data_IF_498721743996
#
_entry.id   IF_498721743996
#
_cell.length_a   1.000
_cell.length_b   1.000
_cell.length_c   1.000
_cell.angle_alpha   90.00
_cell.angle_beta   90.00
_cell.angle_gamma   90.00
#
_symmetry.space_group_name_H-M   'P 1'
#
loop_
_entity.id
_entity.type
_entity.pdbx_description
1 polymer ?
#
# COMPACT_ATOMS: atom_id res chain seq x y z
N UNK A 1 -6.30 -2.54 20.56
CA UNK A 1 -6.23 -4.12 19.67
C UNK A 1 -6.32 -4.00 18.56
N UNK A 2 -5.82 -5.01 17.71
CA UNK A 2 -6.46 -4.72 16.19
C UNK A 2 -7.51 -5.94 16.09
N UNK A 3 -8.38 -5.31 15.16
CA UNK A 3 -9.46 -5.42 15.17
C UNK A 3 -9.59 -6.38 14.63
N UNK A 4 -10.45 -7.99 14.74
CA UNK A 4 -10.18 -9.08 14.24
C UNK A 4 -11.68 -8.63 12.87
N UNK A 5 -11.15 -8.87 11.46
CA UNK A 5 -11.61 -8.63 10.26
C UNK A 5 -11.69 -9.83 9.97
N UNK A 6 -13.43 -10.42 9.96
CA UNK A 6 -13.57 -11.87 9.24
C UNK A 6 -12.70 -11.96 7.57
N UNK A 7 -12.78 -12.85 6.89
CA UNK A 7 -12.31 -13.81 5.84
C UNK A 7 -13.05 -12.99 4.56
N UNK A 8 -14.31 -12.95 5.38
CA UNK A 8 -15.06 -12.88 3.86
C UNK A 8 -15.58 -11.37 3.75
N UNK A 9 -15.31 -10.56 4.70
CA UNK A 9 -15.20 -8.67 5.02
C UNK A 9 -14.23 -8.66 4.17
N UNK A 10 -12.76 -9.31 4.60
CA UNK A 10 -11.82 -8.90 3.94
C UNK A 10 -11.66 -8.31 2.30
N UNK A 11 -12.19 -10.39 1.85
CA UNK A 11 -11.99 -10.96 0.39
C UNK A 11 -12.63 -9.64 -0.12
N UNK A 12 -14.06 -9.11 0.44
CA UNK A 12 -14.73 -8.54 -0.20
C UNK A 12 -14.27 -7.48 -0.72
N UNK A 13 -13.73 -6.63 0.23
CA UNK A 13 -13.23 -5.08 0.38
C UNK A 13 -11.74 -4.70 -0.07
N UNK A 14 -10.87 -5.88 0.31
CA UNK A 14 -9.20 -5.53 0.16
C UNK A 14 -8.86 -4.78 -1.05
N UNK A 15 -9.36 -5.11 -2.44
CA UNK A 15 -8.89 -4.46 -3.60
C UNK A 15 -9.54 -3.11 -3.60
N UNK A 16 -10.56 -2.72 -3.14
CA UNK A 16 -10.91 -1.48 -3.52
C UNK A 16 -10.68 -0.92 -2.34
N UNK A 17 -10.26 -0.32 -1.10
CA UNK A 17 -9.36 -0.45 0.03
C UNK A 17 -8.06 -0.04 -0.63
N UNK A 18 -7.42 -0.90 -1.33
CA UNK A 18 -6.02 -1.02 -1.31
C UNK A 18 -5.81 -0.16 -2.54
N UNK A 19 -7.23 -0.14 -3.67
CA UNK A 19 -7.04 1.17 -4.47
C UNK A 19 -7.29 3.08 -4.59
N UNK A 20 -7.98 3.12 -3.43
CA UNK A 20 -8.12 4.42 -2.78
C UNK A 20 -7.17 4.64 -1.84
N UNK A 21 -6.42 3.77 -1.42
CA UNK A 21 -5.26 3.94 -0.09
C UNK A 21 -4.21 4.57 -0.77
N UNK A 22 -3.51 5.32 0.08
CA UNK A 22 -2.44 5.86 -0.30
C UNK A 22 -1.52 4.65 -0.81
N UNK A 23 -1.56 3.58 -0.61
CA UNK A 23 -0.25 2.52 -0.93
C UNK A 23 -0.16 2.26 -2.12
N UNK A 24 -0.78 2.38 -3.39
CA UNK A 24 -0.84 2.51 -4.64
C UNK A 24 -0.35 4.13 -5.30
N UNK A 25 0.71 4.55 -6.00
CA UNK A 25 1.17 5.63 -6.52
C UNK A 25 1.41 5.31 -7.64
N UNK A 26 0.28 5.67 -8.38
CA UNK A 26 0.30 5.91 -9.56
C UNK A 26 1.41 7.31 -10.55
N UNK A 27 2.67 7.18 -11.51
CA UNK A 27 3.16 8.11 -11.92
C UNK A 27 2.85 8.27 -13.23
N UNK A 28 2.81 9.42 -14.15
CA UNK A 28 2.47 9.70 -14.97
C UNK A 28 4.33 10.41 -15.57
N UNK A 29 5.32 10.04 -15.93
CA UNK A 29 6.19 10.65 -16.18
C UNK A 29 7.14 10.55 -14.87
N UNK A 30 7.47 12.08 -14.00
CA UNK A 30 7.82 12.57 -12.96
C UNK A 30 6.56 12.85 -12.26
N UNK A 31 5.29 13.00 -12.33
CA UNK A 31 4.51 13.52 -12.18
C UNK A 31 3.41 12.51 -11.12
N UNK A 32 2.97 12.40 -9.65
CA UNK A 32 2.28 11.88 -9.03
C UNK A 32 0.55 11.77 -9.89
N UNK A 33 0.00 10.57 -9.87
CA UNK A 33 -1.35 11.08 -10.08
C UNK A 33 -2.31 10.41 -9.11
N UNK A 34 -3.40 11.41 -8.71
CA UNK A 34 -3.58 11.74 -7.40
C UNK A 34 -5.22 11.18 -7.13
N UNK A 35 -5.78 10.60 -8.70
CA UNK A 35 -7.45 11.12 -9.07
C UNK A 35 -8.11 9.88 -8.35
N UNK A 36 -7.41 8.72 -7.77
CA UNK A 36 -7.94 7.29 -6.99
C UNK A 36 -7.43 6.93 -5.69
N UNK A 37 -5.99 7.28 -5.48
CA UNK A 37 -5.24 6.94 -4.37
C UNK A 37 -4.89 7.48 -3.30
N UNK A 38 -5.07 7.89 -2.72
CA UNK A 38 -5.08 9.46 -1.89
C UNK A 38 -6.12 9.57 -0.46
N UNK A 39 -6.85 8.50 -0.22
CA UNK A 39 -7.94 8.60 0.81
C UNK A 39 -7.55 8.50 1.99
N UNK A 40 -7.80 8.81 3.14
CA UNK A 40 -7.66 8.05 4.17
C UNK A 40 -8.76 7.61 4.80
N UNK A 41 -8.38 5.87 5.83
CA UNK A 41 -8.66 5.51 6.35
C UNK A 41 -10.64 5.63 6.42
N UNK A 42 -10.91 7.02 7.12
CA UNK A 42 -12.18 7.95 7.47
C UNK A 42 -12.66 8.12 6.40
N UNK A 43 -12.49 8.54 5.36
CA UNK A 43 -12.95 8.69 4.00
C UNK A 43 -13.53 7.65 3.27
N UNK A 44 -12.58 6.64 2.69
CA UNK A 44 -12.70 5.16 2.60
C UNK A 44 -13.96 4.85 3.10
N UNK A 45 -14.06 4.39 4.89
CA UNK A 45 -15.47 4.01 5.41
C UNK A 45 -16.68 4.96 5.32
N UNK A 46 -16.57 6.15 4.74
CA UNK A 46 -17.57 6.96 4.69
C UNK A 46 -17.99 6.24 3.52
N UNK A 47 -17.20 6.24 2.26
CA UNK A 47 -17.97 5.91 0.87
C UNK A 47 -18.21 4.54 0.98
N UNK A 48 -17.78 3.27 1.21
CA UNK A 48 -18.01 2.31 1.39
C UNK A 48 -19.04 1.73 2.26
N UNK A 49 -19.58 2.63 3.54
CA UNK A 49 -20.49 2.64 4.44
C UNK A 49 -19.46 1.31 5.19
N UNK A 50 -19.01 1.74 5.87
CA UNK A 50 -17.94 0.80 6.91
C UNK A 50 -17.86 1.17 8.11
N UNK A 51 -16.96 0.21 8.74
CA UNK A 51 -16.26 1.17 10.52
C UNK A 51 -14.68 1.46 9.81
N UNK A 52 -14.27 2.64 10.29
CA UNK A 52 -13.11 2.93 10.11
C UNK A 52 -12.15 1.92 10.45
N UNK A 53 -12.11 1.02 11.81
CA UNK A 53 -11.46 -0.18 12.25
C UNK A 53 -11.11 -0.85 11.06
N UNK A 54 -12.63 -1.06 10.82
CA UNK A 54 -12.50 -2.52 9.57
C UNK A 54 -11.79 -2.01 8.56
N UNK A 55 -11.79 -0.58 7.84
CA UNK A 55 -10.88 -0.08 7.10
C UNK A 55 -9.70 -0.43 7.12
N UNK A 56 -9.31 0.50 8.21
CA UNK A 56 -7.97 0.48 8.63
C UNK A 56 -7.39 -1.21 8.79
N UNK A 57 -7.68 -2.16 9.70
CA UNK A 57 -7.42 -3.39 9.37
C UNK A 57 -7.05 -4.08 7.97
N UNK A 58 -7.94 -3.80 7.47
CA UNK A 58 -7.78 -4.38 6.23
C UNK A 58 -6.80 -3.87 5.14
N UNK A 59 -6.41 -2.72 5.13
CA UNK A 59 -5.61 -1.77 4.65
C UNK A 59 -4.25 -2.24 5.21
N UNK A 60 -3.85 -2.40 6.61
CA UNK A 60 -3.07 -3.01 7.19
C UNK A 60 -2.50 -4.18 6.41
N UNK A 61 -3.85 -5.25 6.37
CA UNK A 61 -3.27 -6.76 5.95
C UNK A 61 -2.98 -6.74 4.29
N UNK A 62 -3.74 -5.98 3.58
CA UNK A 62 -3.72 -6.17 1.93
C UNK A 62 -2.52 -5.02 1.82
N UNK A 63 -1.65 -4.62 2.50
CA UNK A 63 -0.62 -3.42 2.11
C UNK A 63 0.55 -4.23 2.36
N UNK A 64 0.52 -5.55 3.18
CA UNK A 64 1.73 -6.03 3.81
C UNK A 64 1.41 -7.36 2.96
N UNK A 65 0.44 -7.76 2.51
CA UNK A 65 0.26 -8.74 0.97
C UNK A 65 0.84 -8.18 -0.22
N UNK A 66 0.33 -7.12 -0.31
CA UNK A 66 1.22 -5.87 -1.66
C UNK A 66 2.29 -6.17 -1.71
N UNK A 67 3.07 -6.02 -0.89
CA UNK A 67 4.55 -5.57 -0.63
C UNK A 67 5.24 -6.80 0.47
N UNK A 68 5.37 -8.08 0.07
CA UNK A 68 6.22 -8.86 0.90
C UNK A 68 7.51 -8.58 1.49
N UNK A 69 8.04 -8.98 2.33
CA UNK A 69 9.30 -8.89 2.89
C UNK A 69 10.51 -8.57 2.56
N UNK A 70 10.39 -9.59 1.13
CA UNK A 70 11.46 -10.01 0.36
C UNK A 70 11.84 -9.07 -0.79
N UNK A 71 10.67 -8.16 -1.12
CA UNK A 71 10.17 -7.27 -1.97
C UNK A 71 11.55 -5.74 -1.12
N UNK A 72 11.00 -5.90 0.20
CA UNK A 72 11.92 -4.40 0.92
C UNK A 72 13.44 -4.87 0.25
N UNK A 73 13.76 -6.30 1.16
CA UNK A 73 15.20 -6.98 1.45
C UNK A 73 15.94 -6.89 -0.67
N UNK A 74 14.82 -6.97 -1.86
CA UNK A 74 15.72 -6.80 -2.57
C UNK A 74 15.74 -4.99 -3.29
N UNK A 75 14.79 -4.30 -2.71
CA UNK A 75 14.75 -3.15 -3.42
C UNK A 75 16.21 -2.79 -2.67
N UNK A 76 16.32 -2.75 -1.14
CA UNK A 76 17.74 -2.47 -0.34
C UNK A 76 18.82 -3.27 -1.61
N UNK A 77 19.15 -4.47 -1.60
CA UNK A 77 20.26 -4.76 -2.41
C UNK A 77 20.66 -4.12 -4.03
N UNK A 78 19.35 -4.20 -4.41
CA UNK A 78 19.47 -2.96 -5.41
C UNK A 78 20.10 -1.42 -5.44
N UNK A 79 19.46 -0.82 -4.55
CA UNK A 79 20.18 0.38 -4.12
C UNK A 79 21.63 0.46 -3.81
N UNK A 80 21.64 -0.74 -3.33
CA UNK A 80 23.29 -0.67 -2.13
C UNK A 80 24.30 -1.02 -3.77
N UNK A 81 23.78 -1.45 -4.35
CA UNK A 81 24.51 -2.23 -6.17
C UNK A 81 24.82 -1.00 -6.52
N UNK A 82 23.61 -0.51 -6.86
CA UNK A 82 23.89 0.60 -7.99
C UNK A 82 24.50 1.95 -7.46
N UNK A 83 24.59 1.95 -6.07
CA UNK A 83 25.38 3.14 -5.10
C UNK A 83 27.20 2.57 -5.49
N UNK A 84 27.45 1.00 -5.22
CA UNK A 84 28.90 0.90 -5.14
C UNK A 84 29.27 1.06 -6.99
N UNK A 85 28.61 0.57 -8.30
CA UNK A 85 28.61 0.92 -9.28
C UNK A 85 29.18 2.29 -9.48
N UNK A 86 28.27 3.45 -9.08
CA UNK A 86 28.63 4.56 -8.73
C UNK A 86 29.80 4.99 -8.90
N UNK A 87 30.43 4.61 -7.16
CA UNK A 87 31.37 5.29 -6.67
C UNK A 87 32.55 4.46 -6.67
N UNK A 88 32.20 2.96 -7.44
CA UNK A 88 33.23 2.32 -7.82
C UNK A 88 34.47 2.98 -8.90
N UNK A 89 32.91 3.57 -9.80
CA UNK A 89 33.93 4.01 -11.29
C UNK A 89 34.14 5.76 -10.99
N UNK A 90 34.99 5.79 -9.88
CA UNK A 90 35.38 6.89 -9.61
C UNK A 90 37.10 6.32 -9.54
#
# INVERSE_FOLDING_TARGET
>A
MPKYVSPDLYNKYKNKILEMSPAIQYYEGTKVRRESSSLTDQEIADRLDLDVEDVTEIRCIAELELLPADSWVRSANWKREKTRKALGRR
#
